data_IF_315631945720
#
_entry.id   IF_315631945720
#
_cell.length_a   1.000
_cell.length_b   1.000
_cell.length_c   1.000
_cell.angle_alpha   90.00
_cell.angle_beta   90.00
_cell.angle_gamma   90.00
#
_symmetry.space_group_name_H-M   'P 1'
#
loop_
_entity.id
_entity.type
_entity.pdbx_description
1 polymer ?
#
# COMPACT_ATOMS: atom_id res chain seq x y z
N UNK A 1 3.03 25.95 7.20
CA UNK A 1 3.71 27.00 6.10
C UNK A 1 2.61 26.80 5.02
N UNK A 2 2.06 28.21 4.87
CA UNK A 2 0.74 28.60 4.22
C UNK A 2 1.41 29.45 2.70
N UNK A 3 0.80 28.60 2.21
CA UNK A 3 1.52 28.46 -0.07
C UNK A 3 0.12 29.29 -0.39
N UNK A 4 0.49 30.24 -1.46
CA UNK A 4 -0.11 30.94 -2.13
C UNK A 4 0.36 30.10 -3.89
N UNK A 5 -0.90 29.68 -4.68
CA UNK A 5 -0.55 29.48 -6.21
C UNK A 5 -0.81 30.65 -7.07
N UNK A 6 -0.07 31.27 -8.01
CA UNK A 6 -0.17 31.70 -9.01
C UNK A 6 -0.23 31.17 -9.92
N UNK A 7 -1.30 30.85 -10.98
CA UNK A 7 -1.60 30.22 -12.16
C UNK A 7 -2.21 28.73 -11.77
N UNK A 8 -3.85 29.08 -12.60
CA UNK A 8 -4.71 27.36 -12.63
C UNK A 8 -4.49 26.21 -13.13
N UNK A 9 -3.35 26.31 -13.98
CA UNK A 9 -3.20 25.30 -15.06
C UNK A 9 -2.93 23.56 -14.08
N UNK A 10 -2.67 22.94 -15.04
CA UNK A 10 -2.81 21.23 -14.62
C UNK A 10 -1.67 21.23 -13.42
N UNK A 11 -0.85 21.82 -13.46
CA UNK A 11 0.60 21.68 -12.82
C UNK A 11 0.08 21.88 -10.84
N UNK A 12 -1.20 23.33 -10.84
CA UNK A 12 -1.77 23.86 -9.78
C UNK A 12 -2.28 22.77 -8.98
N UNK A 13 -3.29 22.24 -10.01
CA UNK A 13 -4.22 20.56 -9.57
C UNK A 13 -3.26 20.08 -8.83
N UNK A 14 -2.38 19.70 -9.18
CA UNK A 14 -1.57 18.25 -8.77
C UNK A 14 -0.94 18.72 -7.48
N UNK A 15 -0.33 20.19 -7.58
CA UNK A 15 0.37 20.28 -6.60
C UNK A 15 -0.83 20.60 -5.05
N UNK A 16 -1.90 21.30 -5.38
CA UNK A 16 -3.28 21.24 -4.54
C UNK A 16 -4.16 19.95 -3.89
N UNK A 17 -3.67 18.93 -5.00
CA UNK A 17 -3.62 17.53 -4.67
C UNK A 17 -2.81 16.71 -3.33
N UNK A 18 -1.64 16.79 -3.61
CA UNK A 18 -0.86 16.44 -2.84
C UNK A 18 -0.70 17.51 -1.59
N UNK A 19 -0.36 19.01 -1.31
CA UNK A 19 -0.24 19.68 -0.36
C UNK A 19 -1.84 19.81 0.35
N UNK A 20 -3.11 19.61 0.01
CA UNK A 20 -4.13 19.39 0.63
C UNK A 20 -3.69 18.17 1.82
N UNK A 21 -3.07 17.17 1.46
CA UNK A 21 -2.65 15.72 2.58
C UNK A 21 -2.07 15.76 3.18
N UNK A 22 -0.97 17.36 2.83
CA UNK A 22 -0.07 17.62 4.19
C UNK A 22 -0.17 18.00 5.40
N UNK A 23 -0.44 17.55 6.72
CA UNK A 23 -0.63 18.71 7.92
C UNK A 23 -0.32 19.90 7.89
N UNK A 24 1.14 19.92 7.56
CA UNK A 24 2.31 21.07 7.55
C UNK A 24 2.32 22.36 6.18
N UNK A 25 1.30 21.82 5.18
CA UNK A 25 1.29 22.53 4.20
C UNK A 25 0.13 22.95 4.10
N UNK A 26 -0.42 24.32 3.88
CA UNK A 26 -1.82 24.79 3.74
C UNK A 26 -1.67 25.74 2.43
N UNK A 27 -2.61 25.65 1.67
CA UNK A 27 -3.14 26.34 0.80
C UNK A 27 -3.98 27.36 0.76
N UNK A 28 -3.57 28.65 1.32
CA UNK A 28 -4.57 29.87 1.09
C UNK A 28 -4.88 30.26 0.36
N UNK A 29 -4.74 30.51 -0.96
CA UNK A 29 -5.13 30.47 -2.27
C UNK A 29 -4.88 30.31 -3.38
N UNK A 30 -5.40 30.44 -4.71
CA UNK A 30 -4.80 30.46 -5.86
C UNK A 30 -5.53 31.91 -6.72
N UNK A 31 -4.88 31.76 -7.85
CA UNK A 31 -4.94 32.94 -8.89
C UNK A 31 -4.77 32.76 -10.49
N UNK A 32 -6.04 32.48 -10.82
CA UNK A 32 -6.17 32.07 -12.32
C UNK A 32 -6.55 33.45 -13.45
N UNK A 33 -6.42 33.96 -14.19
CA UNK A 33 -7.79 34.48 -15.22
C UNK A 33 -8.65 33.77 -15.53
N UNK A 34 -8.78 32.52 -15.87
CA UNK A 34 -9.64 31.54 -15.99
C UNK A 34 -10.10 31.03 -15.21
N UNK A 35 -11.57 30.74 -15.02
CA UNK A 35 -12.48 30.27 -13.73
C UNK A 35 -12.86 28.79 -13.93
N UNK A 36 -12.47 28.42 -15.16
CA UNK A 36 -12.35 26.82 -15.80
C UNK A 36 -11.00 26.15 -15.54
N UNK A 37 -9.56 26.73 -15.12
CA UNK A 37 -8.46 26.74 -15.05
C UNK A 37 -9.17 25.43 -13.93
N UNK A 38 -7.85 24.08 -14.33
CA UNK A 38 -7.96 22.93 -13.54
C UNK A 38 -7.87 23.26 -12.39
N UNK A 39 -6.64 23.64 -11.74
CA UNK A 39 -6.36 24.09 -10.21
C UNK A 39 -7.36 24.77 -9.89
N UNK A 40 -8.32 26.46 -10.80
CA UNK A 40 -9.16 26.61 -10.02
C UNK A 40 -10.29 25.75 -9.69
N UNK A 41 -11.13 25.10 -10.65
CA UNK A 41 -11.96 24.18 -10.03
C UNK A 41 -11.19 23.22 -9.17
N UNK A 42 -10.57 22.52 -8.86
CA UNK A 42 -10.27 21.69 -7.45
C UNK A 42 -10.03 22.89 -6.45
N UNK A 43 -9.68 23.80 -6.46
CA UNK A 43 -9.55 24.80 -5.16
C UNK A 43 -10.98 24.72 -4.52
N UNK A 44 -11.89 25.22 -5.98
CA UNK A 44 -13.18 25.81 -5.54
C UNK A 44 -14.22 24.40 -4.70
N UNK A 45 -13.78 23.14 -5.16
CA UNK A 45 -13.92 21.89 -4.78
C UNK A 45 -13.30 21.34 -3.05
N UNK A 46 -12.49 22.39 -2.82
CA UNK A 46 -11.97 21.82 -1.56
C UNK A 46 -12.19 23.33 -0.62
N UNK A 47 -13.06 24.23 -1.26
CA UNK A 47 -13.05 25.51 -0.66
C UNK A 47 -12.05 26.56 -0.04
N UNK A 48 -11.09 26.49 -0.77
CA UNK A 48 -9.85 27.37 -0.88
C UNK A 48 -10.20 28.18 -1.95
N UNK A 49 -9.73 29.19 -1.43
CA UNK A 49 -10.31 30.59 -1.79
C UNK A 49 -9.29 30.87 -3.29
N UNK A 50 -10.11 31.69 -4.09
CA UNK A 50 -9.88 31.79 -5.62
C UNK A 50 -9.91 33.17 -5.88
N UNK A 51 -8.68 33.67 -6.77
CA UNK A 51 -8.28 34.79 -7.00
C UNK A 51 -8.24 35.06 -8.42
N UNK A 52 -8.19 36.84 -8.61
CA UNK A 52 -8.54 37.03 -10.25
C UNK A 52 -7.22 38.08 -10.17
N UNK A 53 -7.35 39.40 -9.05
CA UNK A 53 -5.95 39.56 -8.89
C UNK A 53 -4.76 38.76 -7.80
N UNK A 54 -3.61 38.58 -8.75
CA UNK A 54 -2.40 38.25 -7.86
C UNK A 54 -2.36 39.08 -6.53
N UNK A 55 -2.37 40.12 -6.75
CA UNK A 55 -2.00 41.61 -6.01
C UNK A 55 -2.53 41.15 -4.78
N UNK A 56 -3.79 40.87 -4.39
CA UNK A 56 -4.72 40.96 -3.01
C UNK A 56 -4.81 39.19 -3.01
N UNK A 57 -3.66 38.67 -3.44
CA UNK A 57 -3.39 37.37 -2.70
C UNK A 57 -2.22 37.35 -2.02
N UNK A 58 -0.98 37.43 -3.15
CA UNK A 58 0.57 37.65 -2.68
C UNK A 58 0.35 38.86 -1.30
N UNK A 59 -0.17 39.40 -1.29
CA UNK A 59 0.66 40.39 -0.40
C UNK A 59 0.22 39.79 1.43
N UNK A 60 -1.04 38.93 1.13
CA UNK A 60 -1.90 38.40 2.49
C UNK A 60 -0.22 38.51 3.56
N UNK A 61 -0.84 38.96 4.59
CA UNK A 61 0.30 38.65 5.96
C UNK A 61 0.28 37.52 5.82
N UNK A 62 -0.68 36.04 5.93
CA UNK A 62 -0.48 34.77 5.99
C UNK A 62 0.34 34.08 5.80
N UNK A 63 0.59 34.62 4.48
CA UNK A 63 1.27 33.65 2.62
C UNK A 63 3.36 33.91 3.09
N UNK A 64 3.66 32.43 3.77
CA UNK A 64 5.08 32.15 3.25
C UNK A 64 5.55 31.96 2.19
N UNK A 65 5.25 31.45 1.23
CA UNK A 65 5.67 30.73 0.06
C UNK A 65 4.52 30.79 -1.09
N UNK A 66 5.23 31.59 -2.24
CA UNK A 66 4.28 31.79 -3.40
C UNK A 66 4.79 30.85 -4.20
N UNK A 67 4.07 30.05 -4.80
CA UNK A 67 3.98 29.00 -6.20
C UNK A 67 3.83 29.85 -7.30
N UNK A 68 4.50 30.26 -8.36
CA UNK A 68 4.32 30.58 -9.51
C UNK A 68 4.12 29.71 -10.81
N UNK A 69 3.59 29.42 -11.48
CA UNK A 69 3.04 28.25 -12.12
C UNK A 69 2.84 28.87 -13.84
N UNK A 70 2.66 30.02 -13.76
CA UNK A 70 2.06 30.60 -15.14
C UNK A 70 3.08 30.44 -16.17
N UNK A 71 4.30 30.30 -16.04
CA UNK A 71 5.59 30.39 -16.95
C UNK A 71 6.02 31.35 -17.70
N UNK A 72 5.43 32.74 -17.63
CA UNK A 72 5.20 33.76 -18.07
C UNK A 72 6.17 34.59 -17.32
N UNK A 73 7.34 35.03 -17.96
CA UNK A 73 8.50 35.98 -17.28
C UNK A 73 7.36 37.25 -16.64
N UNK A 74 6.60 38.09 -17.49
CA UNK A 74 6.16 39.06 -16.67
C UNK A 74 5.17 38.73 -15.27
N UNK A 75 4.66 37.65 -15.72
CA UNK A 75 4.05 37.34 -13.97
C UNK A 75 5.42 37.07 -13.20
N UNK A 76 5.89 36.64 -13.13
CA UNK A 76 7.23 35.95 -12.40
C UNK A 76 7.89 37.33 -11.58
N UNK A 77 8.27 38.37 -12.82
CA UNK A 77 8.64 39.87 -12.33
C UNK A 77 7.34 40.50 -11.46
N UNK A 78 6.81 40.35 -11.99
CA UNK A 78 5.47 41.01 -10.64
C UNK A 78 5.23 40.31 -9.74
N UNK A 79 5.27 39.07 -9.93
CA UNK A 79 5.34 38.01 -8.24
C UNK A 79 6.51 38.51 -7.59
N UNK A 80 7.56 38.52 -7.67
CA UNK A 80 9.04 39.42 -7.42
C UNK A 80 8.87 40.57 -6.65
N UNK A 81 8.21 41.19 -7.91
CA UNK A 81 7.63 43.00 -7.29
C UNK A 81 7.13 43.09 -5.87
N UNK A 82 5.72 42.08 -5.75
CA UNK A 82 4.83 41.72 -4.57
C UNK A 82 5.25 40.98 -3.60
N UNK A 83 6.52 40.48 -3.57
CA UNK A 83 6.49 39.53 -2.22
C UNK A 83 7.26 40.64 -1.19
N UNK A 84 6.88 40.00 -0.31
CA UNK A 84 7.18 40.90 1.01
C UNK A 84 9.03 40.18 1.22
N UNK A 85 9.31 40.94 2.05
CA UNK A 85 10.65 40.46 3.02
C UNK A 85 10.46 39.15 3.12
N UNK A 86 9.82 38.67 3.91
CA UNK A 86 8.95 37.24 5.35
C UNK A 86 9.09 36.26 4.03
N UNK A 87 9.09 36.60 2.69
CA UNK A 87 8.35 35.11 1.78
C UNK A 87 8.93 34.89 0.76
N UNK A 88 8.99 33.29 0.70
CA UNK A 88 10.02 32.78 -0.32
C UNK A 88 9.17 32.32 -1.41
N UNK A 89 9.57 31.96 -2.85
CA UNK A 89 9.24 32.02 -4.02
C UNK A 89 9.55 30.98 -4.77
N UNK A 90 8.43 29.80 -5.30
CA UNK A 90 8.71 28.88 -6.04
C UNK A 90 8.04 29.24 -7.24
N UNK A 91 9.38 29.84 -8.39
CA UNK A 91 8.99 30.22 -9.41
C UNK A 91 8.55 28.49 -10.04
N UNK A 92 8.33 28.93 -12.15
CA UNK A 92 8.04 28.22 -12.52
C UNK A 92 8.87 27.16 -12.98
N UNK A 93 10.13 26.94 -12.69
CA UNK A 93 10.89 26.11 -12.80
C UNK A 93 11.04 25.30 -12.07
N UNK A 94 11.14 25.97 -10.83
CA UNK A 94 10.64 24.47 -9.45
C UNK A 94 9.60 24.14 -8.94
N UNK A 95 8.64 24.84 -9.82
CA UNK A 95 7.44 24.11 -9.58
C UNK A 95 7.39 23.16 -10.94
N UNK A 96 7.57 22.97 -12.16
CA UNK A 96 7.86 21.95 -12.98
C UNK A 96 8.80 20.92 -12.49
N UNK A 97 9.82 20.71 -11.62
CA UNK A 97 10.11 20.00 -11.08
C UNK A 97 9.82 19.05 -10.23
N UNK A 98 9.43 20.46 -9.48
CA UNK A 98 8.15 19.70 -8.41
C UNK A 98 6.86 18.20 -9.03
N UNK A 99 6.40 18.89 -9.68
CA UNK A 99 5.32 18.26 -10.07
C UNK A 99 5.94 17.47 -10.99
N UNK A 100 6.83 17.38 -11.52
CA UNK A 100 7.55 15.61 -12.20
C UNK A 100 8.17 14.90 -11.47
N UNK A 101 8.59 15.29 -9.89
CA UNK A 101 8.91 14.05 -8.75
C UNK A 101 7.24 13.78 -8.24
N UNK A 102 6.76 14.69 -8.55
CA UNK A 102 5.08 14.24 -7.67
C UNK A 102 4.42 13.09 -8.40
N UNK A 103 4.47 13.53 -9.58
CA UNK A 103 3.61 12.48 -10.75
C UNK A 103 4.77 11.08 -10.55
N UNK A 104 6.49 11.35 -10.89
CA UNK A 104 6.88 9.95 -10.80
C UNK A 104 6.41 9.31 -9.08
N UNK A 105 6.30 10.11 -7.73
CA UNK A 105 5.88 9.45 -6.99
C UNK A 105 4.87 8.63 -7.08
N UNK A 106 3.60 9.43 -7.58
CA UNK A 106 2.46 8.68 -8.02
C UNK A 106 2.26 7.49 -8.20
N UNK A 107 2.91 7.82 -9.65
CA UNK A 107 2.94 7.01 -10.90
C UNK A 107 3.90 5.01 -10.12
N UNK A 108 5.11 5.04 -9.69
CA UNK A 108 5.29 4.42 -8.79
C UNK A 108 4.69 3.49 -7.89
N UNK A 109 4.23 4.43 -7.09
CA UNK A 109 3.21 4.10 -5.62
C UNK A 109 1.60 3.20 -6.26
N UNK A 110 1.26 3.41 -7.61
CA UNK A 110 0.55 2.53 -8.38
C UNK A 110 1.05 1.33 -9.20
N UNK A 111 2.35 1.89 -9.17
CA UNK A 111 3.22 0.26 -9.66
C UNK A 111 3.28 -0.65 -8.79
N UNK A 112 3.67 -0.07 -7.44
CA UNK A 112 4.08 -0.70 -6.10
C UNK A 112 2.51 -1.37 -5.88
N UNK A 113 1.54 -0.96 -5.87
CA UNK A 113 0.27 -1.54 -5.83
C UNK A 113 0.09 -2.57 -6.24
N UNK A 114 -0.05 -2.44 -7.71
CA UNK A 114 0.18 -3.03 -8.73
C UNK A 114 0.83 -4.51 -8.57
N UNK A 115 1.86 -4.46 -8.46
CA UNK A 115 3.19 -5.37 -8.18
C UNK A 115 2.55 -6.16 -7.07
N UNK A 116 2.12 -5.50 -5.70
CA UNK A 116 1.59 -6.24 -4.73
C UNK A 116 0.71 -6.90 -5.05
N UNK A 117 -0.50 -6.67 -5.70
CA UNK A 117 -1.92 -7.20 -5.89
C UNK A 117 -1.66 -8.58 -6.68
N UNK A 118 -0.42 -8.98 -7.45
CA UNK A 118 0.39 -9.79 -7.94
C UNK A 118 0.92 -10.98 -7.59
N UNK A 119 1.64 -10.09 -6.45
CA UNK A 119 2.46 -11.41 -5.41
C UNK A 119 1.27 -11.60 -4.86
N UNK A 120 0.77 -10.82 -3.71
CA UNK A 120 -0.65 -11.06 -3.50
C UNK A 120 -1.27 -12.34 -3.65
N UNK A 121 -2.12 -12.28 -4.68
CA UNK A 121 -2.87 -13.30 -5.57
C UNK A 121 -1.79 -14.57 -5.97
N UNK A 122 -1.16 -14.56 -6.11
CA UNK A 122 0.22 -16.17 -5.92
C UNK A 122 0.13 -16.87 -4.93
N UNK A 123 0.39 -15.88 -4.10
CA UNK A 123 0.57 -16.59 -2.09
C UNK A 123 -0.94 -16.53 -2.18
N UNK A 124 -2.29 -16.69 -1.86
CA UNK A 124 -3.20 -16.61 -2.06
C UNK A 124 -3.54 -18.24 -2.84
N UNK A 125 -2.92 -18.09 -3.68
CA UNK A 125 -3.01 -19.90 -4.60
C UNK A 125 -2.11 -20.40 -3.98
N UNK A 126 -0.49 -20.30 -3.56
CA UNK A 126 0.18 -21.37 -2.84
C UNK A 126 -0.39 -21.59 -1.55
N UNK A 127 -1.10 -20.57 -0.53
CA UNK A 127 -1.64 -20.85 0.35
C UNK A 127 -2.71 -22.08 0.65
N UNK A 128 -3.65 -21.74 -0.46
CA UNK A 128 -3.96 -23.01 -0.95
C UNK A 128 -3.90 -24.26 -0.99
N UNK A 129 -3.20 -24.46 -1.95
CA UNK A 129 -1.95 -25.50 -2.12
C UNK A 129 -1.25 -26.13 -0.30
N UNK A 130 -0.56 -25.22 0.19
CA UNK A 130 -0.38 -25.84 0.99
C UNK A 130 -1.80 -26.66 2.18
N UNK A 131 -2.67 -25.61 2.25
CA UNK A 131 -3.96 -26.32 3.40
C UNK A 131 -4.29 -27.73 2.62
N UNK A 132 -4.53 -27.59 1.38
CA UNK A 132 -4.89 -28.78 0.84
C UNK A 132 -4.00 -30.02 0.37
N UNK A 133 -2.79 -29.86 1.17
CA UNK A 133 -1.60 -30.24 1.19
C UNK A 133 -1.78 -30.87 2.82
N UNK A 134 -1.77 -30.65 3.32
CA UNK A 134 -1.70 -30.66 4.91
C UNK A 134 -3.51 -31.78 5.09
N UNK A 135 -4.41 -31.32 4.20
CA UNK A 135 -5.53 -32.08 4.79
C UNK A 135 -5.31 -33.88 4.10
N UNK A 136 -4.07 -33.57 2.94
CA UNK A 136 -4.29 -34.90 2.09
C UNK A 136 -3.25 -35.55 3.23
N UNK A 137 -2.11 -35.23 3.94
CA UNK A 137 -1.03 -35.65 4.81
C UNK A 137 -2.33 -36.17 5.99
N UNK A 138 -2.80 -35.73 6.94
CA UNK A 138 -3.78 -35.99 7.64
C UNK A 138 -4.62 -37.16 7.51
N UNK A 139 -5.16 -37.03 6.14
CA UNK A 139 -5.90 -38.27 5.38
C UNK A 139 -4.47 -39.79 5.74
N UNK A 140 -3.51 -39.86 5.16
CA UNK A 140 -2.59 -40.62 4.89
C UNK A 140 -2.52 -40.62 6.43
N UNK A 141 -1.97 -39.89 7.32
CA UNK A 141 -1.88 -40.05 8.70
C UNK A 141 -3.23 -41.68 9.59
N UNK A 142 -4.27 -41.03 8.94
CA UNK A 142 -5.14 -42.32 9.90
C UNK A 142 -5.02 -42.93 9.24
N UNK A 143 -4.66 -43.25 7.98
CA UNK A 143 -4.57 -44.78 7.22
C UNK A 143 -3.53 -45.69 7.53
N UNK A 144 -2.66 -44.65 8.08
CA UNK A 144 -1.40 -45.57 8.58
C UNK A 144 -1.59 -45.62 10.10
N UNK A 145 -2.39 -45.15 10.86
CA UNK A 145 -2.84 -45.47 11.90
C UNK A 145 -3.70 -46.87 11.93
N UNK A 146 -4.58 -46.67 10.92
CA UNK A 146 -5.64 -48.18 10.88
C UNK A 146 -4.81 -48.95 10.95
N UNK A 147 -3.35 -49.18 9.45
CA UNK A 147 -2.52 -50.25 9.50
C UNK A 147 -1.82 -50.77 10.37
N UNK A 148 -1.25 -49.37 11.21
CA UNK A 148 -0.71 -50.09 12.75
C UNK A 148 -1.42 -50.67 13.83
N UNK A 149 -2.69 -50.43 13.71
CA UNK A 149 -4.40 -50.61 14.81
C UNK A 149 -4.33 -52.32 14.13
N UNK A 150 -4.51 -52.30 13.03
CA UNK A 150 -5.01 -53.96 11.98
C UNK A 150 -3.50 -54.91 12.77
N UNK A 151 -2.05 -54.35 12.15
CA UNK A 151 -1.23 -55.04 12.51
C UNK A 151 -1.09 -55.53 13.69
N UNK A 152 -1.10 -54.58 15.00
CA UNK A 152 -0.98 -55.16 16.28
C UNK A 152 -2.20 -56.31 16.94
N UNK A 153 -3.59 -56.13 16.15
CA UNK A 153 -4.41 -56.62 16.14
C UNK A 153 -4.06 -58.23 15.57
N UNK A 154 -2.83 -58.57 14.73
CA UNK A 154 -3.05 -59.82 13.89
C UNK A 154 -1.92 -60.20 14.68
N UNK A 155 -0.83 -59.47 15.28
CA UNK A 155 0.13 -59.78 15.90
C UNK A 155 -0.09 -60.61 16.73
N UNK A 156 -0.89 -59.78 18.01
CA UNK A 156 -1.89 -60.56 19.24
C UNK A 156 -2.56 -61.96 18.98
N UNK A 157 -2.85 -61.75 17.68
CA UNK A 157 -3.39 -63.13 17.12
C UNK A 157 -2.70 -64.29 16.92
N UNK A 158 -1.23 -63.65 16.46
CA UNK A 158 -0.58 -64.33 16.16
C UNK A 158 0.37 -65.47 17.08
N UNK A 159 0.25 -64.99 18.47
CA UNK A 159 1.01 -65.01 19.37
C UNK A 159 2.47 -65.00 19.28
N UNK A 160 3.46 -65.85 19.91
CA UNK A 160 5.14 -65.68 19.79
C UNK A 160 5.32 -65.64 18.16
N UNK A 161 4.37 -65.95 17.23
CA UNK A 161 5.01 -65.91 15.86
C UNK A 161 4.66 -64.56 15.23
N UNK A 162 4.24 -63.74 16.30
CA UNK A 162 3.54 -62.47 15.88
C UNK A 162 4.47 -61.07 16.16
N UNK A 163 5.50 -61.67 17.27
CA UNK A 163 6.36 -60.22 17.81
C UNK A 163 7.08 -59.86 17.10
N UNK A 164 7.46 -59.88 16.42
CA UNK A 164 8.43 -59.47 15.17
C UNK A 164 7.42 -58.38 14.23
N UNK A 165 6.23 -58.77 14.08
CA UNK A 165 4.87 -57.62 13.14
C UNK A 165 4.73 -56.56 14.31
N UNK A 166 4.76 -57.16 15.70
CA UNK A 166 3.99 -55.78 16.79
C UNK A 166 5.03 -54.92 17.29
N UNK A 167 6.30 -55.35 16.57
CA UNK A 167 6.97 -54.29 17.09
C UNK A 167 7.17 -53.11 15.63
N UNK A 168 6.95 -53.58 14.39
CA UNK A 168 6.80 -52.88 13.09
C UNK A 168 5.64 -51.94 13.48
N UNK A 169 4.04 -52.36 13.77
CA UNK A 169 3.12 -51.59 14.39
C UNK A 169 3.43 -50.64 14.65
N UNK A 170 3.56 -50.79 16.24
CA UNK A 170 4.39 -49.94 17.20
C UNK A 170 4.91 -48.32 17.01
N UNK A 171 6.18 -49.12 15.44
CA UNK A 171 7.10 -48.35 15.41
C UNK A 171 6.28 -47.50 14.55
N UNK A 172 5.21 -47.57 13.49
CA UNK A 172 4.36 -46.87 12.95
C UNK A 172 3.21 -45.98 13.29
N UNK A 173 2.80 -46.52 14.62
CA UNK A 173 2.22 -45.33 15.38
C UNK A 173 2.88 -44.52 16.06
N UNK A 174 4.01 -44.75 16.31
CA UNK A 174 5.12 -43.60 17.35
C UNK A 174 5.53 -42.75 16.09
N UNK A 175 5.27 -43.00 14.79
CA UNK A 175 6.26 -42.22 13.55
C UNK A 175 4.70 -41.79 13.08
N UNK A 176 3.31 -41.79 13.34
CA UNK A 176 2.65 -41.10 12.80
C UNK A 176 2.28 -39.61 13.80
N UNK A 177 2.78 -40.46 15.35
CA UNK A 177 2.56 -38.87 15.97
C UNK A 177 3.86 -37.91 16.12
N UNK A 178 5.02 -38.57 15.61
CA UNK A 178 5.95 -37.70 15.10
C UNK A 178 5.51 -36.59 13.66
N UNK A 179 5.07 -37.16 12.92
CA UNK A 179 4.63 -36.16 11.70
C UNK A 179 3.68 -35.65 11.53
N UNK A 180 2.19 -36.29 12.42
CA UNK A 180 1.37 -35.35 13.12
C UNK A 180 1.79 -34.16 13.84
N UNK A 181 2.42 -33.95 15.04
CA UNK A 181 3.51 -32.58 15.20
C UNK A 181 4.00 -31.96 14.27
N UNK A 182 4.77 -31.98 13.30
CA UNK A 182 5.53 -31.94 11.92
C UNK A 182 4.25 -31.05 10.95
N UNK A 183 3.12 -31.70 10.86
CA UNK A 183 1.93 -31.14 10.65
C UNK A 183 1.10 -29.72 11.17
N UNK A 184 1.23 -29.98 12.61
CA UNK A 184 0.57 -28.77 12.98
C UNK A 184 1.51 -27.49 13.20
N UNK A 185 2.88 -27.70 12.40
CA UNK A 185 3.84 -26.45 12.72
C UNK A 185 3.69 -26.13 11.40
N UNK A 186 3.32 -27.02 10.16
CA UNK A 186 2.88 -26.14 8.91
C UNK A 186 1.31 -25.08 8.77
N UNK A 187 0.08 -26.39 9.76
CA UNK A 187 -0.82 -25.42 9.96
C UNK A 187 -0.58 -23.99 10.57
N UNK A 188 0.55 -24.23 11.91
CA UNK A 188 0.54 -22.65 12.37
C UNK A 188 1.32 -21.84 11.39
N UNK A 189 1.76 -22.14 10.69
CA UNK A 189 2.68 -21.34 9.88
C UNK A 189 1.88 -20.88 8.47
N UNK A 190 0.91 -21.61 8.10
CA UNK A 190 -0.01 -22.04 6.95
C UNK A 190 -1.03 -20.43 7.51
N UNK A 191 -1.29 -20.56 8.94
CA UNK A 191 -2.41 -19.11 9.70
C UNK A 191 -1.51 -18.38 9.40
N UNK A 192 -0.12 -18.05 10.10
CA UNK A 192 0.57 -16.97 10.03
C UNK A 192 0.50 -16.15 8.31
N UNK A 193 0.95 -17.36 7.41
CA UNK A 193 0.98 -16.27 6.18
C UNK A 193 -0.67 -16.15 5.44
N UNK A 194 -1.27 -16.87 5.59
CA UNK A 194 -3.15 -15.67 5.68
C UNK A 194 -3.29 -14.72 6.35
N UNK A 195 -2.49 -14.49 7.70
CA UNK A 195 -2.88 -13.16 8.29
C UNK A 195 -1.53 -12.32 7.49
N UNK A 196 -0.59 -12.48 7.18
CA UNK A 196 0.23 -11.64 6.80
C UNK A 196 -0.69 -11.39 5.00
N UNK A 197 -0.96 -12.02 4.66
CA UNK A 197 -1.77 -11.89 2.92
C UNK A 197 -2.62 -10.74 3.60
N UNK A 198 -3.67 -11.35 4.99
CA UNK A 198 -4.55 -10.16 4.77
C UNK A 198 -4.32 -8.61 5.22
N UNK A 199 -2.97 -8.58 5.98
CA UNK A 199 -2.30 -7.08 6.19
C UNK A 199 -1.45 -6.92 4.86
N UNK A 200 -1.23 -7.53 3.95
CA UNK A 200 -0.94 -6.68 2.41
C UNK A 200 -1.61 -6.52 1.84
N UNK A 201 -2.83 -7.00 1.72
CA UNK A 201 -4.31 -6.44 1.31
C UNK A 201 -4.57 -5.56 1.58
N UNK A 202 -4.46 -5.03 2.81
CA UNK A 202 -4.99 -3.66 3.65
C UNK A 202 -3.93 -3.28 3.37
N UNK A 203 -2.76 -3.00 2.79
CA UNK A 203 -1.32 -2.01 2.60
C UNK A 203 -1.94 -1.66 1.22
N UNK A 204 -1.72 -2.86 0.63
CA UNK A 204 -2.36 -1.99 -1.27
C UNK A 204 -3.73 -1.24 -1.22
N UNK A 205 -4.70 -1.05 -0.53
CA UNK A 205 -5.99 -0.59 -0.71
C UNK A 205 -5.62 0.59 -0.07
N UNK A 206 -4.60 0.80 1.09
CA UNK A 206 -4.53 2.12 1.76
C UNK A 206 -3.36 2.87 1.12
N UNK A 207 -2.43 2.11 -0.43
CA UNK A 207 -1.66 2.63 -1.24
C UNK A 207 -2.56 3.64 -2.08
N UNK A 208 -3.29 2.68 -2.64
CA UNK A 208 -4.10 3.15 -3.46
C UNK A 208 -5.31 4.45 -3.49
N UNK A 209 -5.68 4.26 -1.77
CA UNK A 209 -6.05 5.05 -1.62
C UNK A 209 -5.25 6.46 -1.09
N UNK A 210 -4.40 6.30 -1.07
CA UNK A 210 -3.23 7.70 -0.72
C UNK A 210 -3.26 8.15 -1.95
N UNK A 211 -3.30 7.88 -3.00
CA UNK A 211 -3.24 8.10 -5.05
C UNK A 211 -4.48 9.13 -4.95
N UNK A 212 -5.72 8.58 -4.54
CA UNK A 212 -6.76 9.34 -5.23
C UNK A 212 -7.10 10.72 -3.81
#
# INVERSE_FOLDING_TARGET
MNIAIVGGGKASEIMINHFSKEKDLHVVGICDLSETAPGIMKAKKLGIPTYKDMKEMVTRSNVNLVVELTGNEKVRQMCLGLLRNDQDIMSAGGGRLMCTILDAITHNTLRIADELHNLTEQMVNAMDIVDKTVINIKSILIKIQMIAINGNIEACKAGKNGAAFAVVAQHLGELVNEVDSAVEQIVNSSSEGHSVLNALKTTEKNLREEVQ
#
